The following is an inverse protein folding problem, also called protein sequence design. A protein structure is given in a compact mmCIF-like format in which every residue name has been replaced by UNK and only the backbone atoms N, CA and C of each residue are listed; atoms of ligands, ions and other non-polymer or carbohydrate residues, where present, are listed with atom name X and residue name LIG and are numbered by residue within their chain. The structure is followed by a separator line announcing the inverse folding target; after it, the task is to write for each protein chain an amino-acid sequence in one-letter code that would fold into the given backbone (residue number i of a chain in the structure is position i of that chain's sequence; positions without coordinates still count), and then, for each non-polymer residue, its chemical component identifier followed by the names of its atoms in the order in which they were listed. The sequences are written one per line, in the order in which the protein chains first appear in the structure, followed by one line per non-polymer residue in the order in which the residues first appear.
data_IF_415382267523
#
_entry.id   IF_415382267523
#
_cell.length_a   1.000
_cell.length_b   1.000
_cell.length_c   1.000
_cell.angle_alpha   90.00
_cell.angle_beta   90.00
_cell.angle_gamma   90.00
#
_symmetry.space_group_name_H-M   'P 1'
#
loop_
_entity.id
_entity.type
_entity.pdbx_description
1 polymer ?
#
# COMPACT_ATOMS: atom_id res chain seq x y z
N UNK A 1 6.24 -18.28 -0.74
CA UNK A 1 6.58 -16.19 -1.59
C UNK A 1 6.13 -16.65 -2.87
N UNK A 2 5.53 -15.94 -3.41
CA UNK A 2 5.22 -16.21 -4.93
C UNK A 2 5.54 -14.57 -5.73
N UNK A 3 6.98 -14.63 -5.93
CA UNK A 3 7.30 -14.14 -7.15
C UNK A 3 7.01 -14.72 -8.17
N UNK A 4 6.35 -13.86 -8.86
CA UNK A 4 5.45 -13.63 -10.32
C UNK A 4 6.93 -13.71 -11.18
N UNK A 5 6.96 -14.90 -11.70
CA UNK A 5 8.23 -14.39 -13.30
C UNK A 5 7.34 -13.69 -14.82
N UNK A 6 7.29 -12.25 -14.12
CA UNK A 6 6.92 -11.44 -15.20
C UNK A 6 7.20 -9.75 -14.98
N UNK A 7 7.73 -9.91 -15.45
CA UNK A 7 8.94 -7.96 -15.79
C UNK A 7 9.07 -7.71 -14.56
N UNK A 8 9.12 -8.04 -13.34
CA UNK A 8 10.07 -7.29 -12.18
C UNK A 8 9.94 -6.46 -11.57
N UNK A 9 8.77 -5.78 -12.29
CA UNK A 9 8.17 -4.08 -11.75
C UNK A 9 7.35 -4.23 -10.56
N UNK A 10 7.54 -3.90 -9.42
CA UNK A 10 6.50 -4.12 -8.18
C UNK A 10 5.60 -2.80 -8.02
N UNK A 11 4.16 -3.37 -8.73
CA UNK A 11 3.02 -2.16 -8.71
C UNK A 11 2.74 -1.59 -7.88
N UNK A 12 2.49 -0.30 -6.71
CA UNK A 12 1.58 -0.25 -5.15
C UNK A 12 0.59 -0.76 -5.78
N UNK A 13 0.17 -1.18 -4.46
CA UNK A 13 -1.78 -1.34 -4.81
C UNK A 13 -2.49 -0.03 -4.30
N UNK A 14 -3.76 -0.22 -4.26
CA UNK A 14 -4.61 1.13 -4.06
C UNK A 14 -4.98 0.51 -2.49
N UNK A 15 -4.53 1.43 -1.58
CA UNK A 15 -4.70 1.38 -0.48
C UNK A 15 -6.24 1.88 0.53
N UNK A 16 -6.86 0.74 1.03
CA UNK A 16 -8.09 1.64 1.65
C UNK A 16 -7.72 2.69 2.86
N UNK A 17 -8.38 3.55 3.11
CA UNK A 17 -8.39 4.57 4.34
C UNK A 17 -7.42 3.98 5.29
N UNK A 18 -7.77 3.06 5.84
CA UNK A 18 -7.26 2.28 7.21
C UNK A 18 -5.94 1.66 6.75
N UNK A 19 -5.80 1.32 5.63
CA UNK A 19 -4.69 0.97 5.11
C UNK A 19 -3.54 2.53 4.89
N UNK A 20 -3.97 3.72 4.65
CA UNK A 20 -3.24 4.01 4.50
C UNK A 20 -2.74 5.12 6.17
N UNK A 21 -3.84 4.82 6.62
CA UNK A 21 -3.21 5.17 8.68
C UNK A 21 -2.49 3.97 8.84
N UNK A 22 -2.39 3.13 8.97
CA UNK A 22 -1.05 2.06 9.31
C UNK A 22 0.11 2.06 8.48
N UNK A 23 -0.25 2.58 7.49
CA UNK A 23 1.43 2.70 6.65
C UNK A 23 1.74 3.66 7.14
N UNK A 24 1.28 5.05 7.22
CA UNK A 24 1.76 6.37 7.60
C UNK A 24 2.34 5.79 9.10
N UNK A 25 1.54 5.00 10.14
CA UNK A 25 2.53 4.98 11.17
C UNK A 25 3.70 4.39 10.81
N UNK A 26 3.62 2.83 10.34
CA UNK A 26 4.86 2.14 10.06
C UNK A 26 6.11 3.02 9.43
N UNK A 27 5.54 4.25 8.56
CA UNK A 27 6.74 4.83 7.66
C UNK A 27 7.15 5.48 8.77
N UNK A 28 6.59 6.12 9.91
CA UNK A 28 7.28 6.95 10.04
C UNK A 28 8.19 6.43 11.89
N UNK A 29 7.72 5.35 12.19
CA UNK A 29 9.06 3.93 13.06
C UNK A 29 10.04 3.96 11.89
N UNK A 30 9.71 3.86 10.37
CA UNK A 30 11.04 3.31 9.85
C UNK A 30 11.86 4.62 9.63
N UNK A 31 11.21 5.65 9.68
CA UNK A 31 12.06 7.71 9.15
C UNK A 31 12.71 7.87 10.45
N UNK A 32 12.06 7.07 11.55
CA UNK A 32 12.75 7.44 12.85
C UNK A 32 14.31 6.31 13.35
N UNK A 33 14.15 4.86 12.59
CA UNK A 33 14.76 3.91 12.70
C UNK A 33 16.14 3.94 11.85
N UNK A 34 15.71 4.56 10.39
CA UNK A 34 16.89 4.62 9.29
C UNK A 34 17.17 6.41 9.70
N UNK A 35 17.22 7.53 10.97
CA UNK A 35 18.24 8.16 10.50
C UNK A 35 19.22 8.27 10.62
N UNK A 36 20.61 8.98 10.16
CA UNK A 36 22.06 8.83 10.64
C UNK A 36 22.25 9.04 11.62
N UNK A 37 23.18 8.24 11.99
CA UNK A 37 24.09 8.06 13.74
C UNK A 37 24.31 9.31 13.88
N UNK A 38 24.64 9.58 15.01
CA UNK A 38 25.02 10.55 15.94
C UNK A 38 26.82 10.68 15.62
N UNK A 39 27.60 11.74 15.38
CA UNK A 39 28.71 11.88 15.39
C UNK A 39 29.43 11.21 16.34
N UNK A 40 29.19 12.00 17.65
CA UNK A 40 29.87 11.23 19.13
C UNK A 40 29.48 9.58 19.18
N UNK A 41 28.68 9.44 18.68
CA UNK A 41 27.66 7.83 19.39
C UNK A 41 28.72 7.07 17.96
N UNK A 42 28.62 7.43 16.92
CA UNK A 42 29.73 6.28 16.12
C UNK A 42 31.33 6.92 16.47
N UNK A 43 31.87 7.63 16.52
CA UNK A 43 33.21 8.05 17.24
C UNK A 43 33.48 7.14 18.20
N UNK A 44 32.40 6.98 19.43
CA UNK A 44 32.50 5.58 20.33
C UNK A 44 32.52 5.02 19.86
N UNK A 45 31.56 4.03 18.98
CA UNK A 45 31.60 2.87 18.64
C UNK A 45 32.50 2.43 18.05
N UNK A 46 33.18 3.08 16.85
CA UNK A 46 34.69 3.19 16.09
C UNK A 46 35.41 2.71 17.12
N UNK A 47 35.68 3.66 18.18
CA UNK A 47 36.94 3.37 19.32
C UNK A 47 36.93 2.06 19.64
N UNK A 48 36.08 1.45 20.21
CA UNK A 48 35.32 0.55 20.79
C UNK A 48 35.83 -0.75 20.21
N UNK A 49 35.34 -0.55 18.38
CA UNK A 49 35.62 -1.82 17.61
C UNK A 49 36.86 -1.30 17.51
N UNK A 50 37.55 -1.06 17.43
CA UNK A 50 39.13 -0.54 16.83
C UNK A 50 39.89 -0.94 17.97
N UNK A 51 40.22 -0.52 19.09
CA UNK A 51 40.86 -1.43 20.37
C UNK A 51 40.58 -2.75 20.28
N UNK A 52 39.32 -3.42 19.94
CA UNK A 52 39.60 -4.66 20.41
C UNK A 52 40.68 -5.40 19.51
N UNK A 53 40.79 -4.98 18.08
CA UNK A 53 41.72 -4.86 17.33
C UNK A 53 43.56 -4.24 17.75
N UNK A 54 43.29 -3.79 19.02
CA UNK A 54 44.53 -3.38 19.14
C UNK A 54 45.50 -4.44 19.93
N UNK A 55 46.53 -5.06 19.11
CA UNK A 55 47.67 -5.63 19.28
C UNK A 55 48.15 -5.14 19.90
N UNK A 56 48.65 -5.48 21.45
CA UNK A 56 49.98 -5.18 21.92
C UNK A 56 50.22 -3.84 23.11
N UNK A 57 49.12 -3.24 23.51
CA UNK A 57 49.18 -2.32 24.23
C UNK A 57 50.00 -1.60 24.09
N UNK A 58 50.31 -0.91 22.94
CA UNK A 58 50.78 0.09 22.68
C UNK A 58 49.59 0.94 21.91
N UNK A 59 49.30 2.02 22.76
CA UNK A 59 48.04 2.91 22.39
C UNK A 59 48.70 4.22 21.57
N UNK A 60 48.35 3.88 19.98
CA UNK A 60 48.44 5.03 18.91
C UNK A 60 48.78 6.22 19.12
N UNK A 61 49.65 6.79 18.82
CA UNK A 61 49.42 8.27 19.18
C UNK A 61 48.05 9.09 19.16
N UNK A 62 47.65 9.75 19.98
CA UNK A 62 46.07 10.47 19.78
C UNK A 62 45.79 11.29 18.66
N UNK A 63 46.98 11.80 18.21
CA UNK A 63 46.30 12.18 16.49
C UNK A 63 46.57 11.15 15.80
N UNK A 64 46.98 10.12 15.39
CA UNK A 64 46.57 9.01 14.37
C UNK A 64 45.40 8.64 14.78
N UNK A 65 44.98 8.11 15.95
CA UNK A 65 43.63 7.68 16.22
C UNK A 65 42.60 9.02 15.81
N UNK A 66 42.27 9.84 16.11
CA UNK A 66 41.50 11.20 15.50
C UNK A 66 41.59 11.16 14.61
N UNK A 67 42.43 11.00 12.85
CA UNK A 67 42.37 10.94 12.03
C UNK A 67 41.62 9.60 10.99
N UNK A 68 42.10 8.53 12.20
CA UNK A 68 41.67 7.60 11.80
C UNK A 68 40.15 7.32 11.98
N UNK A 69 39.58 7.98 12.95
CA UNK A 69 37.86 8.20 13.82
C UNK A 69 37.32 8.70 12.44
N UNK A 70 38.20 9.83 12.20
CA UNK A 70 37.55 10.54 11.03
C UNK A 70 37.28 10.07 9.97
N UNK A 71 38.08 9.76 9.19
CA UNK A 71 37.85 8.44 7.87
C UNK A 71 36.90 7.52 8.12
N UNK A 72 36.22 7.38 9.06
CA UNK A 72 35.30 6.16 9.70
C UNK A 72 34.10 6.86 9.74
N UNK A 73 34.15 8.36 10.24
CA UNK A 73 32.67 9.19 10.20
C UNK A 73 32.41 9.26 9.06
N UNK A 74 33.52 9.73 8.34
CA UNK A 74 32.70 10.28 7.28
C UNK A 74 32.36 8.93 6.46
N UNK A 75 32.61 7.89 5.92
CA UNK A 75 32.20 6.63 5.49
C UNK A 75 31.19 6.12 6.04
N UNK A 76 30.61 6.62 7.45
CA UNK A 76 29.24 5.94 7.57
C UNK A 76 28.46 6.84 8.39
N UNK A 77 28.90 8.26 8.12
CA UNK A 77 28.12 8.97 8.65
C UNK A 77 26.41 9.72 8.16
N UNK A 78 26.25 8.79 7.02
CA UNK A 78 25.06 8.40 6.31
C UNK A 78 23.97 7.13 6.78
N UNK A 79 24.82 6.41 7.87
CA UNK A 79 24.10 4.99 8.42
C UNK A 79 23.21 4.85 9.56
N UNK A 80 22.16 4.43 9.71
CA UNK A 80 21.20 4.70 11.02
C UNK A 80 22.00 3.75 12.25
N UNK A 81 22.09 4.24 13.49
CA UNK A 81 22.93 3.67 14.66
C UNK A 81 22.98 2.34 14.53
N UNK A 82 21.39 1.42 14.57
CA UNK A 82 21.35 0.38 14.70
C UNK A 82 21.84 -1.06 13.53
N UNK A 83 22.16 -0.25 12.73
CA UNK A 83 22.53 -0.75 11.27
C UNK A 83 24.45 -0.87 11.40
N UNK A 84 24.86 -0.38 12.44
CA UNK A 84 26.42 0.26 12.65
C UNK A 84 26.57 -0.99 13.71
N UNK A 85 25.48 -0.55 14.66
CA UNK A 85 25.97 -1.21 15.67
C UNK A 85 26.10 -2.97 15.38
N UNK A 86 25.16 -3.64 14.66
CA UNK A 86 24.73 -4.75 14.22
C UNK A 86 26.43 -4.97 13.23
N UNK A 87 26.36 -4.01 12.32
CA UNK A 87 28.09 -4.28 11.32
C UNK A 87 29.36 -4.61 12.26
N UNK A 88 29.32 -3.76 13.22
CA UNK A 88 30.43 -3.87 13.96
C UNK A 88 30.10 -5.18 15.11
N UNK A 89 28.95 -5.84 15.27
CA UNK A 89 28.92 -6.90 16.11
C UNK A 89 29.17 -8.19 15.78
N UNK A 90 28.74 -7.86 14.40
CA UNK A 90 29.02 -9.17 13.32
C UNK A 90 30.24 -8.91 12.63
N UNK A 91 30.91 -8.14 12.82
CA UNK A 91 32.87 -8.00 12.18
C UNK A 91 33.24 -8.83 13.84
N UNK A 92 33.48 -8.37 15.37
CA UNK A 92 33.85 -8.79 16.05
C UNK A 92 33.54 -10.20 16.34
N UNK A 93 32.46 -11.20 15.36
CA UNK A 93 32.34 -12.32 15.66
C UNK A 93 32.79 -13.36 14.57
N UNK A 94 32.84 -12.20 13.45
CA UNK A 94 33.31 -13.27 11.86
C UNK A 94 34.35 -12.35 11.15
N UNK A 95 35.04 -11.70 11.91
CA UNK A 95 36.47 -10.95 10.99
C UNK A 95 37.77 -11.35 12.25
N UNK A 96 38.61 -12.38 11.28
CA UNK A 96 40.31 -12.64 12.00
C UNK A 96 41.03 -11.28 12.13
N UNK A 97 40.60 -10.40 10.93
CA UNK A 97 41.69 -9.34 10.97
C UNK A 97 40.42 -8.25 10.99
N UNK A 98 40.96 -6.73 11.77
CA UNK A 98 40.84 -5.41 11.89
C UNK A 98 39.92 -5.46 10.65
N UNK A 99 39.00 -4.80 10.95
CA UNK A 99 37.61 -4.44 9.46
C UNK A 99 38.46 -3.08 9.27
N UNK A 100 38.26 -2.78 7.87
CA UNK A 100 37.79 -1.06 7.14
C UNK A 100 37.24 -1.13 7.39
N UNK A 101 36.93 0.45 6.82
CA UNK A 101 35.76 1.26 6.84
C UNK A 101 34.40 1.16 6.24
N UNK A 102 35.19 0.42 4.53
CA UNK A 102 34.63 0.00 3.95
C UNK A 102 33.71 -1.04 4.01
N UNK A 103 34.31 -2.36 4.90
CA UNK A 103 33.95 -3.65 4.99
C UNK A 103 32.48 -3.62 6.58
N UNK A 104 32.47 -2.24 6.96
CA UNK A 104 31.44 -1.79 7.97
C UNK A 104 30.38 -1.96 7.40
N UNK A 105 30.68 -0.81 6.02
CA UNK A 105 29.87 0.25 5.93
C UNK A 105 29.10 -0.88 4.66
N UNK A 106 29.51 -1.64 4.28
CA UNK A 106 29.29 -2.78 3.07
C UNK A 106 27.74 -3.57 4.33
N UNK A 107 28.25 -3.69 5.10
CA UNK A 107 27.51 -4.50 6.62
C UNK A 107 26.09 -3.65 6.83
N UNK A 108 26.79 -2.67 6.78
CA UNK A 108 25.94 -1.84 7.58
C UNK A 108 24.52 -1.58 6.44
N UNK A 109 24.70 -1.17 4.86
CA UNK A 109 24.01 -1.52 4.21
C UNK A 109 23.04 -2.92 4.24
N UNK A 110 24.05 -4.04 4.05
CA UNK A 110 22.71 -4.72 3.89
C UNK A 110 22.26 -5.28 5.27
N UNK A 111 22.48 -4.65 6.58
CA UNK A 111 21.39 -4.86 7.76
C UNK A 111 20.30 -3.86 7.40
N UNK A 112 20.44 -2.55 6.77
CA UNK A 112 19.34 -1.69 6.05
C UNK A 112 18.72 -2.00 5.20
N UNK A 113 18.79 -2.90 4.37
CA UNK A 113 18.53 -3.01 2.40
C UNK A 113 16.78 -3.18 2.71
N UNK A 114 16.10 -3.83 3.90
CA UNK A 114 14.97 -4.56 3.52
C UNK A 114 14.43 -3.47 4.46
N UNK A 115 14.64 -2.81 4.89
CA UNK A 115 13.99 -1.85 6.11
C UNK A 115 13.53 -0.58 4.71
N UNK A 116 14.80 0.07 4.09
CA UNK A 116 15.05 1.23 3.41
C UNK A 116 13.71 0.90 2.34
N UNK A 117 14.10 -0.35 1.60
CA UNK A 117 12.89 -1.38 -0.04
C UNK A 117 11.79 -0.51 0.82
N UNK A 118 11.44 -1.24 2.02
CA UNK A 118 9.77 -1.19 2.85
C UNK A 118 9.42 0.08 3.12
N UNK A 119 10.57 1.41 3.05
CA UNK A 119 10.36 2.47 3.62
C UNK A 119 9.72 3.05 1.96
N UNK A 120 10.42 2.55 1.08
CA UNK A 120 10.51 3.54 -0.34
C UNK A 120 8.87 2.79 -0.89
N UNK A 121 9.16 1.65 -0.82
CA UNK A 121 7.24 0.95 -0.88
C UNK A 121 6.27 1.22 -0.36
N UNK A 122 6.27 1.45 0.81
CA UNK A 122 5.23 2.45 1.63
C UNK A 122 4.78 3.41 1.21
N UNK A 123 5.96 4.84 1.01
CA UNK A 123 5.97 6.26 0.31
C UNK A 123 5.32 5.82 -1.00
N UNK A 124 5.67 4.65 -2.25
CA UNK A 124 4.72 4.80 -3.31
C UNK A 124 3.41 4.51 -2.79
N UNK A 125 3.12 3.54 -1.88
CA UNK A 125 1.81 3.36 -1.63
C UNK A 125 1.02 4.29 -1.27
N UNK A 126 1.43 5.39 -0.13
CA UNK A 126 1.00 6.61 0.11
C UNK A 126 0.70 7.69 -0.96
N UNK A 127 1.69 7.39 -2.17
CA UNK A 127 1.59 8.31 -3.53
C UNK A 127 0.39 8.32 -4.09
N UNK A 128 -0.18 6.75 -4.09
CA UNK A 128 -1.26 6.18 -5.02
C UNK A 128 -2.63 6.97 -4.26
N UNK A 129 -3.70 7.22 -4.89
CA UNK A 129 -4.60 7.89 -4.04
C UNK A 129 -5.87 7.22 -3.68
N UNK A 130 -6.53 7.24 -2.46
CA UNK A 130 -7.16 6.19 -2.04
C UNK A 130 -8.58 5.95 -2.74
N UNK A 131 -8.60 4.65 -2.98
CA UNK A 131 -10.05 3.88 -3.61
C UNK A 131 -11.15 4.88 -3.62
N UNK A 132 -11.22 5.19 -2.51
CA UNK A 132 -12.65 6.37 -2.85
C UNK A 132 -12.77 7.40 -3.77
N UNK A 133 -11.26 7.80 -3.48
CA UNK A 133 -11.12 8.58 -4.59
C UNK A 133 -11.07 8.73 -6.19
N UNK A 134 -10.76 7.58 -6.71
CA UNK A 134 -10.08 6.76 -7.68
C UNK A 134 -11.52 6.60 -8.16
N UNK A 135 -12.74 6.32 -7.72
CA UNK A 135 -13.77 6.04 -8.04
C UNK A 135 -14.73 6.79 -8.56
N UNK A 136 -14.27 7.83 -7.95
CA UNK A 136 -14.89 9.22 -8.19
C UNK A 136 -14.36 10.23 -9.74
N UNK A 137 -13.39 10.32 -9.70
CA UNK A 137 -12.82 11.17 -10.94
C UNK A 137 -12.76 10.10 -12.01
N UNK A 138 -12.61 9.23 -12.03
CA UNK A 138 -12.43 8.02 -13.20
C UNK A 138 -14.15 8.37 -14.15
N UNK A 139 -15.44 7.65 -12.69
CA UNK A 139 -16.68 8.66 -13.12
C UNK A 139 -17.50 9.52 -13.78
N UNK A 140 -16.88 10.91 -12.97
CA UNK A 140 -16.65 12.07 -13.30
C UNK A 140 -16.41 12.47 -15.03
N UNK A 141 -15.68 11.67 -15.45
CA UNK A 141 -16.01 12.53 -17.37
C UNK A 141 -17.04 11.38 -17.33
N UNK A 142 -17.59 10.41 -17.43
CA UNK A 142 -18.63 9.49 -17.77
C UNK A 142 -19.99 10.11 -17.27
N UNK A 143 -20.60 10.69 -16.29
CA UNK A 143 -20.94 11.55 -15.32
C UNK A 143 -21.43 13.20 -16.47
N UNK A 144 -20.35 13.82 -16.56
CA UNK A 144 -20.45 15.16 -17.11
C UNK A 144 -20.97 15.25 -18.72
N UNK A 145 -20.67 14.34 -19.18
CA UNK A 145 -21.16 13.93 -20.84
C UNK A 145 -22.73 13.86 -20.72
N UNK A 146 -23.53 13.82 -19.86
CA UNK A 146 -25.03 13.57 -20.12
C UNK A 146 -25.66 12.68 -21.07
N UNK A 147 -24.46 11.71 -21.24
CA UNK A 147 -25.15 10.08 -22.22
C UNK A 147 -25.68 9.21 -21.17
N UNK A 148 -25.42 9.43 -19.61
CA UNK A 148 -25.91 8.41 -18.41
C UNK A 148 -27.14 8.40 -18.83
N UNK A 149 -28.01 7.22 -19.39
CA UNK A 149 -29.15 7.22 -18.81
C UNK A 149 -29.46 6.61 -17.85
N UNK A 150 -30.52 6.51 -16.71
CA UNK A 150 -30.35 6.26 -15.32
C UNK A 150 -30.16 4.62 -15.40
N UNK A 151 -30.62 3.43 -16.52
CA UNK A 151 -30.00 2.73 -16.37
C UNK A 151 -28.48 1.89 -16.61
N UNK A 152 -27.78 3.19 -17.10
CA UNK A 152 -26.07 2.46 -17.13
C UNK A 152 -25.65 3.10 -15.94
N UNK A 153 -26.10 4.09 -14.75
CA UNK A 153 -25.72 4.04 -13.53
C UNK A 153 -25.81 2.64 -12.83
N UNK A 154 -26.84 1.98 -12.84
CA UNK A 154 -27.09 0.39 -12.47
C UNK A 154 -26.08 -0.59 -13.22
N UNK A 155 -25.38 -0.52 -14.49
CA UNK A 155 -24.57 -1.11 -14.82
C UNK A 155 -23.38 -1.28 -14.22
N UNK A 156 -23.10 0.44 -13.86
CA UNK A 156 -21.63 0.84 -13.11
C UNK A 156 -21.39 0.06 -11.44
N UNK A 157 -22.76 0.80 -10.90
CA UNK A 157 -22.62 0.14 -9.25
C UNK A 157 -23.37 -1.32 -9.47
N UNK A 158 -23.59 -2.23 -10.02
CA UNK A 158 -23.80 -3.60 -10.20
C UNK A 158 -22.54 -4.23 -9.84
N UNK A 159 -21.63 -4.12 -10.33
CA UNK A 159 -20.15 -4.89 -9.63
C UNK A 159 -19.77 -4.99 -8.37
N UNK A 160 -19.89 -3.44 -7.75
CA UNK A 160 -19.97 -3.34 -6.35
C UNK A 160 -21.24 -3.86 -5.89
N UNK A 161 -22.36 -4.58 -6.36
CA UNK A 161 -23.46 -5.05 -5.10
C UNK A 161 -22.99 -6.34 -5.65
N UNK A 162 -22.49 -7.05 -7.18
CA UNK A 162 -21.97 -8.27 -7.18
C UNK A 162 -21.02 -8.93 -5.89
N UNK A 163 -20.33 -8.42 -5.85
CA UNK A 163 -19.89 -8.89 -4.17
C UNK A 163 -20.30 -8.91 -3.38
N UNK A 164 -21.60 -8.40 -3.35
CA UNK A 164 -22.61 -8.62 -1.99
C UNK A 164 -23.58 -9.67 -2.17
N UNK A 165 -23.76 -9.87 -3.39
CA UNK A 165 -24.94 -10.70 -3.53
C UNK A 165 -24.81 -12.45 -4.07
N UNK A 166 -23.34 -13.08 -3.46
CA UNK A 166 -22.83 -14.22 -3.65
C UNK A 166 -23.07 -15.20 -2.34
N UNK A 167 -23.87 -14.31 -1.61
CA UNK A 167 -24.57 -15.53 -0.18
C UNK A 167 -26.19 -15.34 -0.09
N UNK A 168 -26.88 -15.17 -1.13
CA UNK A 168 -28.57 -15.18 -1.41
C UNK A 168 -28.79 -16.29 -2.12
N UNK A 169 -28.25 -16.91 -3.14
CA UNK A 169 -28.47 -18.38 -3.75
C UNK A 169 -28.93 -19.57 -2.97
N UNK A 170 -29.07 -20.19 -1.78
CA UNK A 170 -30.31 -20.96 -1.54
C UNK A 170 -31.45 -20.54 -0.74
N UNK A 171 -32.41 -20.18 -1.33
CA UNK A 171 -33.71 -20.22 -0.64
C UNK A 171 -34.89 -20.12 -1.30
N UNK A 172 -35.45 -21.07 -1.26
CA UNK A 172 -36.87 -21.75 -1.92
C UNK A 172 -37.71 -20.40 -2.42
N UNK A 173 -38.49 -20.67 -3.60
CA UNK A 173 -39.32 -19.96 -4.02
C UNK A 173 -40.36 -20.26 -3.70
N UNK A 174 -41.41 -19.28 -3.12
CA UNK A 174 -43.19 -19.17 -3.90
C UNK A 174 -43.67 -18.01 -3.25
N UNK A 175 -44.34 -17.98 -5.00
CA UNK A 175 -45.40 -17.64 -5.44
C UNK A 175 -45.30 -16.00 -5.48
N UNK A 176 -45.74 -15.01 -6.68
CA UNK A 176 -46.72 -15.37 -7.63
C UNK A 176 -47.06 -13.66 -8.02
N UNK A 177 -46.77 -13.11 -9.28
CA UNK A 177 -47.48 -12.71 -9.81
C UNK A 177 -47.03 -11.90 -11.63
N UNK A 178 -47.90 -12.29 -12.57
CA UNK A 178 -47.46 -11.64 -13.57
C UNK A 178 -47.64 -10.59 -14.10
N UNK A 179 -46.95 -9.78 -14.44
CA UNK A 179 -46.90 -8.54 -15.05
C UNK A 179 -45.97 -8.03 -16.16
N UNK A 180 -46.44 -8.36 -17.61
CA UNK A 180 -45.64 -7.50 -19.24
C UNK A 180 -45.29 -6.47 -18.86
N UNK A 181 -43.81 -7.98 -19.07
CA UNK A 181 -42.47 -7.41 -19.50
C UNK A 181 -41.95 -8.52 -20.78
N UNK A 182 -41.55 -7.13 -21.65
CA UNK A 182 -40.89 -8.32 -23.10
C UNK A 182 -40.05 -9.23 -23.19
N UNK A 183 -40.26 -10.51 -23.13
CA UNK A 183 -39.21 -11.42 -22.76
C UNK A 183 -37.50 -11.52 -23.83
N UNK A 184 -37.74 -11.11 -24.41
CA UNK A 184 -36.59 -11.21 -25.48
C UNK A 184 -35.77 -10.21 -25.22
N UNK A 185 -35.86 -9.15 -24.32
CA UNK A 185 -34.43 -7.90 -24.28
C UNK A 185 -33.94 -8.28 -22.71
N UNK A 186 -34.90 -9.25 -21.99
CA UNK A 186 -34.16 -9.48 -20.80
C UNK A 186 -32.84 -10.29 -21.13
N UNK A 187 -32.86 -11.14 -21.74
CA UNK A 187 -32.02 -12.21 -22.03
C UNK A 187 -30.47 -11.62 -22.74
N UNK A 188 -31.04 -10.50 -23.62
CA UNK A 188 -29.53 -9.91 -23.98
C UNK A 188 -29.22 -9.41 -22.99
N UNK A 189 -29.81 -8.59 -22.60
CA UNK A 189 -29.29 -8.05 -21.63
C UNK A 189 -28.35 -8.68 -20.34
N UNK A 190 -28.76 -9.70 -19.45
CA UNK A 190 -28.59 -10.14 -18.96
C UNK A 190 -27.10 -11.57 -19.28
N UNK A 191 -27.41 -11.77 -20.83
CA UNK A 191 -25.87 -12.34 -21.27
C UNK A 191 -24.60 -11.64 -21.69
N UNK A 192 -25.14 -10.46 -21.64
CA UNK A 192 -24.33 -9.07 -21.87
C UNK A 192 -23.69 -8.47 -20.66
N UNK A 193 -24.08 -8.71 -19.64
CA UNK A 193 -23.77 -8.55 -18.15
C UNK A 193 -23.08 -9.62 -17.71
N UNK A 194 -23.81 -10.95 -17.89
CA UNK A 194 -22.69 -12.12 -17.91
C UNK A 194 -21.58 -12.17 -18.60
N UNK A 195 -21.61 -11.81 -19.62
CA UNK A 195 -20.45 -11.61 -20.52
C UNK A 195 -19.14 -10.91 -19.62
N UNK A 196 -19.54 -9.65 -19.41
CA UNK A 196 -19.14 -8.09 -18.86
C UNK A 196 -18.61 -8.63 -17.12
N UNK A 197 -19.11 -9.37 -16.74
CA UNK A 197 -18.74 -9.86 -15.00
C UNK A 197 -17.81 -10.75 -15.16
N UNK A 198 -17.83 -11.92 -15.97
CA UNK A 198 -17.17 -12.75 -16.41
C UNK A 198 -15.42 -12.50 -16.72
N UNK A 199 -15.56 -11.09 -17.77
CA UNK A 199 -14.83 -10.71 -18.15
C UNK A 199 -13.91 -9.51 -17.19
N UNK A 200 -14.57 -9.32 -16.46
CA UNK A 200 -13.70 -8.29 -14.89
C UNK A 200 -13.38 -9.58 -14.27
N UNK A 201 -13.68 -10.44 -14.10
CA UNK A 201 -13.70 -11.47 -13.54
C UNK A 201 -11.82 -12.17 -13.76
N UNK A 202 -12.06 -12.60 -15.39
CA UNK A 202 -11.34 -13.00 -15.45
C UNK A 202 -9.65 -11.68 -15.82
N UNK A 203 -9.94 -10.58 -15.95
CA UNK A 203 -8.75 -9.25 -15.74
C UNK A 203 -8.52 -8.71 -14.63
N UNK A 204 -9.23 -9.41 -13.37
CA UNK A 204 -8.80 -9.07 -12.14
C UNK A 204 -8.97 -10.51 -10.92
N UNK A 205 -9.19 -11.68 -11.70
CA UNK A 205 -9.02 -12.79 -10.75
C UNK A 205 -7.33 -13.15 -10.82
N UNK A 206 -6.74 -12.49 -11.18
CA UNK A 206 -5.01 -12.39 -10.68
C UNK A 206 -4.68 -11.37 -9.66
N UNK A 207 -5.41 -10.52 -9.13
CA UNK A 207 -5.02 -9.61 -8.33
C UNK A 207 -4.88 -10.14 -6.94
N UNK A 208 -5.32 -11.31 -6.46
CA UNK A 208 -5.58 -11.93 -4.97
C UNK A 208 -4.86 -13.34 -5.42
N UNK A 209 -3.40 -12.86 -4.91
CA UNK A 209 -2.44 -13.97 -4.00
C UNK A 209 -2.90 -15.15 -3.22
N UNK A 210 -2.84 -16.00 -2.54
CA UNK A 210 -3.09 -16.97 -2.07
C UNK A 210 -3.16 -16.55 -0.54
N UNK A 211 -4.15 -15.26 0.38
CA UNK A 211 -4.20 -14.91 1.50
C UNK A 211 -5.38 -15.73 1.87
N UNK A 212 -5.46 -16.77 2.66
CA UNK A 212 -6.30 -17.51 3.26
C UNK A 212 -7.57 -16.79 4.04
N UNK A 213 -7.50 -15.37 4.12
CA UNK A 213 -8.03 -14.61 4.84
C UNK A 213 -9.67 -14.13 4.20
N UNK A 214 -10.57 -15.10 4.15
CA UNK A 214 -11.71 -14.50 3.54
C UNK A 214 -11.99 -13.24 3.77
N UNK A 215 -12.41 -12.42 3.13
CA UNK A 215 -13.09 -11.06 3.06
C UNK A 215 -13.38 -10.87 4.41
N UNK A 216 -13.58 -10.49 5.16
CA UNK A 216 -14.57 -9.75 6.68
C UNK A 216 -15.84 -9.33 5.93
N UNK A 217 -16.96 -10.14 5.97
CA UNK A 217 -18.26 -9.12 5.14
C UNK A 217 -18.73 -7.96 6.45
N UNK A 218 -19.09 -6.61 5.37
CA UNK A 218 -19.14 -5.57 5.99
C UNK A 218 -20.46 -6.06 7.44
N UNK A 219 -20.41 -5.05 8.48
CA UNK A 219 -21.09 -5.24 9.58
C UNK A 219 -22.20 -4.54 9.47
N UNK A 220 -23.92 -5.27 9.58
CA UNK A 220 -24.74 -4.54 9.36
C UNK A 220 -25.04 -2.73 9.66
N UNK A 221 -24.47 -2.33 10.30
CA UNK A 221 -23.92 -0.93 10.77
C UNK A 221 -22.95 -0.43 9.55
N UNK A 222 -22.09 -0.96 9.38
CA UNK A 222 -21.50 -0.39 7.96
C UNK A 222 -22.22 -0.39 6.83
N UNK A 223 -22.62 -1.55 6.08
CA UNK A 223 -23.98 -1.46 4.70
C UNK A 223 -24.59 -0.29 5.43
N UNK A 224 -25.12 -0.26 6.45
CA UNK A 224 -26.46 1.19 6.82
C UNK A 224 -25.75 2.24 6.79
N UNK A 225 -24.73 2.62 7.11
CA UNK A 225 -23.69 4.01 6.54
C UNK A 225 -23.63 3.90 4.86
N UNK A 226 -23.23 3.18 4.02
CA UNK A 226 -23.07 2.85 3.10
C UNK A 226 -24.17 3.05 2.29
N UNK A 227 -25.62 2.71 2.28
CA UNK A 227 -26.64 3.10 2.49
C UNK A 227 -26.85 4.48 2.43
N UNK A 228 -26.76 5.01 3.36
CA UNK A 228 -26.97 6.52 3.89
C UNK A 228 -26.03 7.56 2.95
N UNK A 229 -24.91 7.19 2.89
CA UNK A 229 -23.53 7.93 1.70
C UNK A 229 -24.48 7.93 0.67
N UNK A 230 -24.73 6.58 -0.22
CA UNK A 230 -25.39 6.36 -1.59
C UNK A 230 -26.64 7.42 -1.46
N UNK A 231 -26.80 7.28 -0.55
CA UNK A 231 -28.93 8.08 -0.51
C UNK A 231 -28.50 9.47 -0.62
N UNK A 232 -27.42 10.08 0.06
CA UNK A 232 -26.66 11.28 0.40
C UNK A 232 -26.35 11.55 -0.80
N UNK A 233 -25.62 11.12 -1.80
CA UNK A 233 -24.92 11.79 -3.21
C UNK A 233 -26.11 11.48 -4.00
N UNK A 234 -27.17 10.74 -3.87
CA UNK A 234 -27.78 10.56 -5.09
C UNK A 234 -29.00 11.91 -4.58
N UNK A 235 -29.25 12.36 -3.75
CA UNK A 235 -30.30 13.37 -3.00
C UNK A 235 -29.63 14.97 -3.90
N UNK A 236 -28.15 15.18 -2.98
CA UNK A 236 -27.26 16.52 -3.91
C UNK A 236 -27.22 16.49 -5.08
N UNK A 237 -27.33 15.25 -5.95
CA UNK A 237 -27.83 14.92 -7.58
C UNK A 237 -28.59 15.68 -7.76
N UNK A 238 -29.56 15.03 -7.29
CA UNK A 238 -31.30 15.46 -7.43
C UNK A 238 -31.24 16.99 -7.18
N UNK A 239 -31.57 17.81 -5.99
CA UNK A 239 -31.42 19.09 -5.66
C UNK A 239 -30.85 19.94 -6.87
N UNK A 240 -29.56 19.72 -7.27
CA UNK A 240 -29.27 20.48 -8.17
C UNK A 240 -29.35 20.40 -9.73
N UNK A 241 -30.16 19.74 -10.06
CA UNK A 241 -30.81 18.98 -10.83
C UNK A 241 -32.56 20.22 -10.54
N UNK A 242 -32.39 20.17 -9.87
CA UNK A 242 -34.35 21.11 -9.57
C UNK A 242 -33.96 22.72 -9.90
N UNK A 243 -32.92 23.26 -9.47
CA UNK A 243 -32.69 24.70 -9.06
C UNK A 243 -32.32 25.38 -10.05
N UNK A 244 -31.63 24.04 -11.44
CA UNK A 244 -31.76 24.73 -12.83
C UNK A 244 -32.64 24.88 -14.01
N UNK A 245 -34.25 24.44 -13.26
CA UNK A 245 -35.07 24.70 -13.89
C UNK A 245 -36.19 25.75 -13.84
N UNK A 246 -35.84 26.38 -12.38
CA UNK A 246 -36.67 27.90 -12.50
C UNK A 246 -35.89 28.64 -13.01
N UNK A 247 -34.88 29.17 -13.67
CA UNK A 247 -34.84 30.30 -14.90
C UNK A 247 -34.68 30.22 -16.06
N UNK A 248 -35.48 28.72 -16.30
CA UNK A 248 -35.48 28.77 -17.41
C UNK A 248 -36.94 28.86 -18.35
N UNK A 249 -37.60 29.94 -17.61
CA UNK A 249 -38.96 30.91 -18.15
C UNK A 249 -38.91 32.51 -17.85
#
# INVERSE_FOLDING_TARGET
MIDSIGTGYWIPPIPTAEQRKSAEKVLETLDRSLRPAKKEWLATRISILLDHYGQGGQRRPSLEREMIVTDWLQALSDLPEHAVAQACQDALVTCQYRPTPCDIHTRAMEAVGDATQTRDRLKAVLAVPPAENVVVEALWPLVRRREIRRSDVDILIRPLAVTMQTEHVTGRMRGGHPGLHNPGERGKTESLLRRAADQLKREHCYLIGPSDLEPIPPTPEERERQKQVIQELLSRFWCSRQGRNEHAF
#
